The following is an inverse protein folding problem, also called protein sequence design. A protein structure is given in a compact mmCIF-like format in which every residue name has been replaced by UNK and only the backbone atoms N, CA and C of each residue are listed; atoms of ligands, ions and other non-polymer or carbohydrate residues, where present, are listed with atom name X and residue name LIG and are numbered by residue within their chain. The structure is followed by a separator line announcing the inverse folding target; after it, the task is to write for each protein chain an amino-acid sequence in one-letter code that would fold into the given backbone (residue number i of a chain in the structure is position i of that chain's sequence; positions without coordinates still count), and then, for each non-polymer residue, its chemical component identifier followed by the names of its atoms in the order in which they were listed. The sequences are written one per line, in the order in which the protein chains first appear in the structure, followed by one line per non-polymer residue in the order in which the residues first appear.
data_IF_042321564818
#
_entry.id   IF_042321564818
#
_cell.length_a   1.000
_cell.length_b   1.000
_cell.length_c   1.000
_cell.angle_alpha   90.00
_cell.angle_beta   90.00
_cell.angle_gamma   90.00
#
_symmetry.space_group_name_H-M   'P 1'
#
loop_
_entity.id
_entity.type
_entity.pdbx_description
1 polymer ?
#
# COMPACT_ATOMS: atom_id res chain seq x y z
N UNK A 1 6.70 -11.49 -12.73
CA UNK A 1 5.92 -11.50 -11.53
C UNK A 1 6.26 -11.32 -10.48
N UNK A 2 5.54 -10.59 -9.54
CA UNK A 2 6.08 -9.81 -8.22
C UNK A 2 5.56 -10.50 -7.14
N UNK A 3 5.94 -10.87 -6.43
CA UNK A 3 5.70 -11.26 -4.99
C UNK A 3 5.71 -10.29 -3.73
N UNK A 4 4.06 -10.19 -3.57
CA UNK A 4 3.96 -8.95 -2.53
C UNK A 4 3.62 -10.00 -1.16
N UNK A 5 4.44 -9.45 -0.09
CA UNK A 5 3.80 -9.36 1.23
C UNK A 5 3.53 -8.20 2.33
N UNK A 6 2.62 -8.44 2.68
CA UNK A 6 2.03 -7.25 3.98
C UNK A 6 3.06 -7.10 4.86
N UNK A 7 4.13 -5.95 4.50
CA UNK A 7 4.90 -5.78 5.99
C UNK A 7 4.31 -3.83 6.78
N UNK A 8 3.27 -4.49 7.48
CA UNK A 8 3.42 -2.95 7.89
C UNK A 8 1.55 -2.94 8.24
N UNK A 9 0.97 -1.75 8.15
CA UNK A 9 -0.59 -1.29 8.73
C UNK A 9 -1.29 -0.69 7.70
N UNK A 10 -0.41 0.01 6.51
CA UNK A 10 -0.84 0.23 5.26
C UNK A 10 -2.06 -0.56 4.21
N UNK A 11 -1.57 -1.62 3.71
CA UNK A 11 -2.12 -2.41 3.35
C UNK A 11 -2.19 -3.72 3.65
N UNK A 12 -3.29 -4.75 2.90
CA UNK A 12 -2.95 -6.25 3.54
C UNK A 12 -2.81 -7.16 1.92
N UNK A 13 -2.82 -8.16 2.10
CA UNK A 13 -2.28 -9.08 1.07
C UNK A 13 -2.99 -10.55 1.39
N UNK A 14 -3.59 -11.67 0.55
CA UNK A 14 -3.93 -12.32 0.95
C UNK A 14 -4.84 -12.73 -0.41
N UNK A 15 -5.89 -13.53 0.18
CA UNK A 15 -6.36 -14.71 -0.63
C UNK A 15 -7.98 -15.15 0.17
N UNK A 16 -9.20 -14.83 -1.44
CA UNK A 16 -10.37 -15.42 -0.98
C UNK A 16 -11.05 -16.11 -2.26
N UNK A 17 -11.68 -17.51 -1.41
CA UNK A 17 -11.39 -18.22 -2.52
C UNK A 17 -10.44 -18.96 -3.62
N UNK A 18 -10.49 -18.33 -4.93
CA UNK A 18 -9.86 -18.65 -6.12
C UNK A 18 -8.95 -17.38 -6.39
N UNK A 19 -9.26 -16.12 -5.43
CA UNK A 19 -8.65 -15.01 -6.02
C UNK A 19 -7.57 -14.60 -5.21
N UNK A 20 -6.25 -13.74 -5.53
CA UNK A 20 -5.41 -13.48 -5.11
C UNK A 20 -6.12 -11.75 -4.96
N UNK A 21 -5.68 -10.81 -3.65
CA UNK A 21 -6.24 -9.62 -2.92
C UNK A 21 -4.95 -9.04 -2.88
N UNK A 22 -4.90 -7.30 -2.95
CA UNK A 22 -4.72 -6.39 -1.90
C UNK A 22 -5.12 -5.57 -1.68
N UNK A 23 -5.62 -5.18 -0.22
CA UNK A 23 -6.73 -4.10 0.32
C UNK A 23 -5.77 -3.23 0.93
N UNK A 24 -5.82 -1.53 0.54
CA UNK A 24 -5.19 -0.85 1.10
C UNK A 24 -6.59 0.70 1.82
N UNK A 25 -6.00 1.25 2.63
CA UNK A 25 -7.02 2.46 2.79
C UNK A 25 -6.36 3.83 1.79
N UNK A 26 -7.30 4.06 0.87
CA UNK A 26 -7.37 5.46 0.57
C UNK A 26 -8.72 6.03 0.50
N UNK A 27 -7.88 6.81 1.67
CA UNK A 27 -9.13 7.83 2.12
C UNK A 27 -10.39 8.33 0.66
N UNK A 28 -11.61 8.58 1.00
CA UNK A 28 -12.39 8.32 2.16
C UNK A 28 -12.52 6.91 1.99
N UNK A 29 -11.51 6.14 1.08
CA UNK A 29 -12.59 4.92 0.85
C UNK A 29 -11.82 3.69 1.37
N UNK A 30 -12.08 2.18 1.23
CA UNK A 30 -10.93 1.34 1.23
C UNK A 30 -11.13 0.72 -0.17
N UNK A 31 -10.19 0.39 -0.79
CA UNK A 31 -9.72 -0.22 -2.45
C UNK A 31 -9.42 -1.78 -2.03
N UNK A 32 -9.75 -2.20 -3.41
CA UNK A 32 -9.78 -4.26 -3.13
C UNK A 32 -9.15 -3.69 -4.44
N UNK A 33 -8.09 -4.53 -4.76
CA UNK A 33 -7.59 -4.85 -5.90
C UNK A 33 -7.60 -6.51 -5.65
N UNK A 34 -8.37 -7.25 -7.29
CA UNK A 34 -8.47 -8.81 -6.74
C UNK A 34 -8.24 -9.65 -8.41
N UNK A 35 -6.88 -10.23 -8.32
CA UNK A 35 -6.51 -10.54 -9.33
C UNK A 35 -6.42 -12.48 -9.37
N UNK A 36 -6.65 -13.01 -10.59
CA UNK A 36 -7.11 -14.60 -10.46
C UNK A 36 -5.42 -14.72 -9.90
N UNK A 37 -5.51 -16.57 -9.86
CA UNK A 37 -4.25 -16.97 -9.53
C UNK A 37 -2.90 -17.03 -10.31
N UNK A 38 -2.96 -16.98 -11.48
CA UNK A 38 -1.93 -16.19 -12.32
C UNK A 38 -1.26 -14.57 -11.89
N UNK A 39 -1.49 -13.95 -11.39
CA UNK A 39 -1.55 -12.59 -10.83
C UNK A 39 -2.35 -11.44 -11.48
N UNK A 40 -3.42 -11.80 -12.99
CA UNK A 40 -3.33 -11.09 -13.59
C UNK A 40 -4.70 -10.20 -13.22
N UNK A 41 -4.76 -8.78 -13.21
CA UNK A 41 -5.69 -8.25 -12.37
C UNK A 41 -7.22 -8.29 -13.14
N UNK A 42 -8.20 -8.76 -12.16
CA UNK A 42 -9.68 -8.86 -12.08
C UNK A 42 -10.71 -7.98 -12.60
N UNK A 43 -10.62 -7.57 -11.01
CA UNK A 43 -11.65 -6.41 -10.32
C UNK A 43 -11.06 -5.24 -9.54
N UNK A 44 -11.39 -4.00 -9.48
CA UNK A 44 -11.00 -2.89 -8.15
C UNK A 44 -12.51 -2.96 -7.86
N UNK A 45 -12.67 -2.91 -6.48
CA UNK A 45 -14.23 -2.78 -5.32
C UNK A 45 -13.67 -1.70 -4.79
N UNK A 46 -14.40 -0.45 -4.21
CA UNK A 46 -14.15 0.32 -3.27
C UNK A 46 -15.26 0.18 -2.35
N UNK A 47 -15.02 1.00 -0.95
CA UNK A 47 -15.77 0.34 0.20
C UNK A 47 -15.75 1.97 0.77
N UNK A 48 -16.50 2.31 0.97
CA UNK A 48 -16.41 3.64 1.64
C UNK A 48 -16.28 3.59 3.41
N UNK A 49 -15.49 4.35 3.79
CA UNK A 49 -14.94 4.23 5.47
C UNK A 49 -16.64 4.74 6.05
N UNK A 50 -16.91 5.56 5.71
CA UNK A 50 -18.40 6.51 6.59
C UNK A 50 -19.01 5.12 6.37
N UNK A 51 -19.71 4.67 5.16
CA UNK A 51 -20.26 3.99 5.39
C UNK A 51 -20.04 2.53 5.77
N UNK A 52 -18.98 1.84 6.00
CA UNK A 52 -18.75 0.72 6.31
C UNK A 52 -18.49 0.74 7.91
N UNK A 53 -18.43 2.17 8.84
CA UNK A 53 -18.49 2.45 9.94
C UNK A 53 -19.63 2.96 10.61
N UNK A 54 -21.11 3.53 9.80
CA UNK A 54 -21.94 3.99 10.39
C UNK A 54 -21.96 5.38 11.01
N UNK A 55 -20.46 5.89 10.25
CA UNK A 55 -20.59 7.32 10.52
C UNK A 55 -20.75 8.57 9.48
N UNK A 56 -21.51 8.98 9.83
CA UNK A 56 -21.44 10.10 8.38
C UNK A 56 -21.35 11.08 8.92
N UNK A 57 -20.15 11.92 8.09
CA UNK A 57 -20.22 13.67 8.03
C UNK A 57 -18.44 13.27 9.18
N UNK A 58 -17.99 11.85 8.82
CA UNK A 58 -16.43 12.08 9.92
C UNK A 58 -15.51 13.01 9.09
N UNK A 59 -14.73 13.69 10.28
CA UNK A 59 -13.40 14.45 9.57
C UNK A 59 -12.10 13.42 9.26
N UNK A 60 -11.38 14.29 8.40
CA UNK A 60 -10.34 12.97 7.66
C UNK A 60 -9.59 12.30 8.71
N UNK A 61 -9.49 13.30 10.44
CA UNK A 61 -8.44 12.94 11.36
C UNK A 61 -8.87 11.41 11.78
N UNK A 62 -10.69 11.38 11.88
CA UNK A 62 -11.43 10.58 12.60
C UNK A 62 -11.44 9.01 11.14
N UNK A 63 -11.43 9.94 9.81
CA UNK A 63 -10.80 8.47 8.84
C UNK A 63 -9.85 7.74 8.67
N UNK A 64 -8.66 8.77 9.28
CA UNK A 64 -7.70 8.05 9.48
C UNK A 64 -7.32 6.87 10.28
N UNK A 65 -7.82 7.28 11.70
CA UNK A 65 -7.67 6.45 12.94
C UNK A 65 -8.57 5.12 13.08
N UNK A 66 -9.78 5.28 12.07
CA UNK A 66 -10.60 4.81 11.83
C UNK A 66 -10.12 3.52 10.78
N UNK A 67 -9.24 3.36 9.85
CA UNK A 67 -8.86 2.96 8.22
C UNK A 67 -8.85 1.65 8.56
N UNK A 68 -8.00 0.98 10.08
CA UNK A 68 -7.52 0.31 10.05
C UNK A 68 -8.63 -0.87 10.54
N UNK A 69 -9.95 -0.06 11.49
CA UNK A 69 -11.13 -0.93 11.80
C UNK A 69 -12.00 -1.35 9.83
N UNK A 70 -11.85 -0.27 9.04
CA UNK A 70 -12.54 -0.43 8.43
C UNK A 70 -11.79 -1.78 7.88
N UNK A 71 -10.94 -1.55 7.25
CA UNK A 71 -9.63 -2.40 6.61
C UNK A 71 -10.08 -4.31 6.72
N UNK A 72 -10.08 -4.13 8.64
CA UNK A 72 -10.25 -5.60 9.00
C UNK A 72 -11.74 -5.66 9.00
N UNK A 73 -13.16 -4.82 8.61
CA UNK A 73 -14.42 -4.84 8.55
C UNK A 73 -14.83 -5.59 6.96
N UNK A 74 -14.16 -5.18 5.88
CA UNK A 74 -13.91 -5.62 4.68
C UNK A 74 -13.11 -7.11 4.16
N UNK A 75 -11.92 -7.14 5.14
CA UNK A 75 -11.33 -8.68 5.36
C UNK A 75 -12.64 -9.39 5.47
N UNK A 76 -13.36 -8.99 6.82
CA UNK A 76 -14.43 -10.19 7.20
C UNK A 76 -15.41 -10.47 6.32
N UNK A 77 -15.93 -9.31 5.39
CA UNK A 77 -16.90 -9.25 4.56
C UNK A 77 -16.64 -10.11 3.46
N UNK A 78 -15.43 -9.74 2.87
CA UNK A 78 -14.66 -10.63 1.65
C UNK A 78 -14.14 -11.77 2.26
N UNK A 79 -14.23 -12.89 3.36
CA UNK A 79 -13.86 -13.46 3.50
C UNK A 79 -12.47 -13.98 3.41
N UNK A 80 -11.45 -12.84 3.20
CA UNK A 80 -9.83 -12.86 3.22
C UNK A 80 -8.99 -13.14 4.12
N UNK A 81 -8.13 -14.33 3.85
CA UNK A 81 -7.43 -14.83 4.49
C UNK A 81 -5.91 -14.13 3.94
N UNK A 82 -5.40 -13.71 5.13
CA UNK A 82 -4.20 -12.81 4.76
C UNK A 82 -3.00 -13.95 4.88
N UNK A 83 -2.05 -13.30 3.26
CA UNK A 83 -0.64 -14.40 2.99
C UNK A 83 -0.16 -13.89 1.63
N UNK A 84 0.84 -14.40 1.35
CA UNK A 84 1.99 -13.63 0.14
C UNK A 84 1.16 -14.05 -0.93
N UNK A 85 1.22 -12.94 -1.72
CA UNK A 85 0.19 -12.91 -2.86
C UNK A 85 1.38 -13.08 -3.98
N UNK A 86 1.17 -13.36 -5.78
CA UNK A 86 2.44 -13.32 -6.45
C UNK A 86 1.27 -12.47 -7.90
N UNK A 87 1.35 -11.34 -8.16
CA UNK A 87 0.81 -10.46 -9.04
C UNK A 87 1.16 -10.45 -10.97
N UNK A 88 0.93 -9.89 -11.59
CA UNK A 88 1.80 -9.30 -12.73
C UNK A 88 2.11 -8.20 -12.49
N UNK A 89 2.80 -7.34 -13.36
CA UNK A 89 3.13 -5.91 -13.21
C UNK A 89 1.26 -5.28 -13.62
N UNK A 90 1.18 -4.50 -12.45
CA UNK A 90 0.00 -3.93 -12.86
C UNK A 90 0.04 -2.47 -12.34
N UNK A 91 -0.28 -1.31 -12.61
CA UNK A 91 -0.42 -0.16 -12.08
C UNK A 91 -1.48 0.99 -12.57
N UNK A 92 -2.46 1.88 -11.68
CA UNK A 92 -3.28 2.64 -11.91
C UNK A 92 -2.63 3.99 -11.20
N UNK A 93 -3.71 5.19 -11.01
CA UNK A 93 -3.74 5.78 -10.71
C UNK A 93 -3.24 6.27 -8.93
N UNK A 94 -4.20 4.88 -8.48
CA UNK A 94 -3.95 4.73 -6.99
C UNK A 94 -3.04 4.44 -6.56
N UNK A 95 -2.26 3.32 -7.32
CA UNK A 95 -1.25 1.77 -6.56
C UNK A 95 -0.42 1.63 -7.82
N UNK A 96 0.96 1.42 -7.52
CA UNK A 96 1.67 1.15 -8.97
C UNK A 96 2.46 0.20 -7.58
N UNK A 97 2.80 -0.84 -8.44
CA UNK A 97 4.22 -1.52 -8.11
C UNK A 97 6.19 -0.65 -8.31
N UNK A 98 6.57 -0.89 -7.37
CA UNK A 98 8.02 0.28 -7.44
C UNK A 98 8.86 -0.99 -7.74
N UNK A 99 9.97 -0.75 -8.38
CA UNK A 99 11.38 -1.04 -7.86
C UNK A 99 12.40 -0.90 -7.00
N UNK A 100 12.09 0.49 -6.37
CA UNK A 100 12.61 1.14 -4.98
C UNK A 100 11.62 1.97 -4.38
N UNK A 101 11.57 1.84 -2.83
CA UNK A 101 11.38 2.93 -2.33
C UNK A 101 11.36 4.18 -1.94
N UNK A 102 10.99 5.37 -2.32
CA UNK A 102 11.29 6.31 -2.13
C UNK A 102 13.10 6.90 -1.25
N UNK A 103 13.04 6.30 -0.30
CA UNK A 103 13.71 6.53 0.85
C UNK A 103 15.48 6.18 -0.06
N UNK A 104 15.23 4.61 -0.24
CA UNK A 104 16.46 3.93 -1.72
C UNK A 104 16.73 4.25 -2.81
N UNK A 105 15.83 4.84 -3.08
CA UNK A 105 15.73 5.23 -4.71
C UNK A 105 16.45 7.20 -4.30
N UNK A 106 16.11 7.53 -3.03
CA UNK A 106 17.21 8.77 -2.71
C UNK A 106 18.43 8.50 -2.24
N UNK A 107 18.92 7.73 -1.64
CA UNK A 107 20.20 6.80 -1.18
C UNK A 107 20.80 6.57 -2.74
N UNK A 108 20.51 5.58 -3.40
CA UNK A 108 20.74 5.23 -4.65
C UNK A 108 21.66 6.82 -5.46
N UNK A 109 20.59 7.61 -5.28
CA UNK A 109 20.74 8.92 -6.59
C UNK A 109 22.09 10.05 -5.88
N UNK A 110 22.00 9.89 -4.30
CA UNK A 110 22.46 10.95 -3.63
C UNK A 110 23.35 10.38 -2.31
N UNK A 111 24.14 9.16 -2.64
CA UNK A 111 24.54 8.59 -1.44
C UNK A 111 25.33 9.66 -0.43
N UNK A 112 26.17 10.51 -0.98
CA UNK A 112 26.56 11.18 -0.38
C UNK A 112 26.32 12.47 0.32
N UNK A 113 24.94 12.57 0.91
CA UNK A 113 24.25 13.31 1.89
C UNK A 113 24.06 12.24 2.97
N UNK A 114 24.27 11.38 3.26
CA UNK A 114 24.25 9.83 4.17
C UNK A 114 25.98 10.08 4.89
N UNK A 115 25.62 9.67 6.40
CA UNK A 115 26.44 9.63 7.20
C UNK A 115 27.08 8.18 6.81
N UNK A 116 28.53 7.59 7.33
CA UNK A 116 28.63 6.17 7.04
C UNK A 116 28.04 5.21 7.68
N UNK A 117 27.73 5.52 8.93
CA UNK A 117 26.81 4.68 9.63
C UNK A 117 25.41 4.55 8.45
N UNK A 118 24.78 5.31 8.33
CA UNK A 118 23.46 5.20 7.31
C UNK A 118 23.42 4.27 6.29
N UNK A 119 24.42 4.96 6.05
CA UNK A 119 25.12 4.38 4.48
C UNK A 119 25.26 2.70 4.31
N UNK A 120 26.08 2.13 5.59
CA UNK A 120 25.85 0.53 5.88
C UNK A 120 24.79 -0.02 6.29
N UNK A 121 23.55 0.68 6.79
CA UNK A 121 22.04 0.05 7.27
C UNK A 121 21.74 0.35 5.96
N UNK A 122 21.73 1.10 4.94
CA UNK A 122 20.99 1.29 3.58
C UNK A 122 21.30 0.61 2.64
N UNK A 123 22.58 0.26 3.04
CA UNK A 123 23.20 -0.88 1.76
C UNK A 123 22.50 -2.62 2.29
N UNK A 124 22.80 -2.73 3.51
CA UNK A 124 21.85 -4.21 4.16
C UNK A 124 20.42 -4.24 3.65
N UNK A 125 19.61 -2.99 3.37
CA UNK A 125 18.35 -2.94 3.63
C UNK A 125 18.01 -3.26 1.86
N UNK A 126 18.98 -2.05 1.18
CA UNK A 126 18.85 -2.49 -0.40
C UNK A 126 19.38 -3.72 -0.57
N UNK A 127 20.57 -4.33 -0.46
CA UNK A 127 20.84 -5.66 -1.00
C UNK A 127 19.87 -6.91 -0.61
N UNK A 128 19.40 -6.81 0.31
CA UNK A 128 18.65 -7.64 1.02
C UNK A 128 17.09 -7.70 0.21
N UNK A 129 16.27 -6.32 -0.41
CA UNK A 129 15.60 -6.22 -0.98
C UNK A 129 15.79 -6.78 -2.32
N UNK A 130 16.87 -6.19 -2.99
CA UNK A 130 17.16 -6.93 -4.06
C UNK A 130 17.34 -8.26 -4.28
N UNK A 131 17.91 -8.97 -3.21
CA UNK A 131 17.41 -10.64 -2.97
C UNK A 131 16.47 -11.33 -2.82
N UNK A 132 15.56 -10.70 -2.61
CA UNK A 132 14.52 -11.10 -2.03
C UNK A 132 13.51 -10.90 -2.92
N UNK A 133 13.49 -9.67 -4.03
CA UNK A 133 12.56 -9.75 -5.13
C UNK A 133 11.10 -9.21 -4.56
N UNK A 134 11.51 -8.49 -3.38
CA UNK A 134 10.10 -7.90 -2.89
C UNK A 134 9.87 -6.26 -3.54
N UNK A 135 8.39 -6.24 -3.68
CA UNK A 135 8.54 -5.03 -4.44
C UNK A 135 7.31 -4.02 -3.44
N UNK A 136 7.76 -2.17 -3.67
CA UNK A 136 7.17 -1.64 -2.67
C UNK A 136 6.08 -1.14 -3.45
N UNK A 137 5.23 -1.13 -2.46
CA UNK A 137 3.51 -1.10 -2.89
C UNK A 137 3.45 0.24 -2.73
N UNK A 138 3.48 1.75 -3.54
CA UNK A 138 3.30 2.66 -3.57
C UNK A 138 1.84 2.73 -3.58
N UNK A 139 1.02 3.48 -2.84
CA UNK A 139 -0.35 3.91 -2.30
C UNK A 139 0.23 5.15 -3.12
N UNK A 140 -0.45 6.02 -3.99
CA UNK A 140 -0.62 7.64 -4.04
C UNK A 140 -1.37 7.91 -2.83
N UNK A 141 -0.23 8.66 -2.07
CA UNK A 141 -0.76 9.65 -0.97
C UNK A 141 -1.33 10.88 -1.91
N UNK A 142 -2.71 10.79 -1.48
CA UNK A 142 -3.32 12.03 -1.61
C UNK A 142 -2.71 13.15 -1.24
N UNK A 143 -2.15 14.00 -2.25
CA UNK A 143 -1.26 15.53 -2.03
C UNK A 143 -2.64 16.69 -1.47
N UNK A 144 -2.45 17.02 -0.54
CA UNK A 144 -3.51 18.34 -0.75
C UNK A 144 -2.49 19.76 -0.75
N UNK A 145 -2.78 20.23 -1.43
CA UNK A 145 -2.41 22.10 -1.21
C UNK A 145 -3.02 22.62 0.18
N UNK A 146 -2.61 23.26 0.68
CA UNK A 146 -3.15 24.07 2.14
C UNK A 146 -3.66 25.22 1.36
N UNK A 147 -4.38 25.71 2.24
CA UNK A 147 -4.65 27.28 1.58
C UNK A 147 -3.45 28.40 1.50
N UNK A 148 -2.51 27.56 2.17
CA UNK A 148 -0.97 28.56 2.47
C UNK A 148 -0.19 28.46 1.11
N UNK A 149 -0.55 26.99 0.44
CA UNK A 149 0.51 26.74 -0.86
C UNK A 149 1.36 25.49 -0.35
N UNK A 150 1.25 25.11 0.80
CA UNK A 150 2.04 24.09 1.33
C UNK A 150 1.38 22.57 0.77
N UNK A 151 2.57 22.06 0.54
CA UNK A 151 1.87 20.84 0.10
C UNK A 151 2.09 19.34 1.75
N UNK A 152 0.86 18.93 1.71
CA UNK A 152 0.67 17.99 2.95
C UNK A 152 0.83 17.08 2.50
N UNK A 153 1.62 15.95 2.76
CA UNK A 153 1.26 14.72 2.94
C UNK A 153 0.41 14.23 3.73
N UNK A 154 -0.74 12.92 3.82
CA UNK A 154 -0.99 12.23 5.27
C UNK A 154 0.51 11.04 5.17
#
# INVERSE_FOLDING_TARGET
MYTIQSEGTRFWTGTTGETQVILGGVLPDIRVYIFNREGKFLELKSFSIEVLLGGAGMSNEDLFLSVEKALRQVMHLLGIHEGTIKIQEYADEVFSLSELTDELQDFVNNRERYTDDEKEELDEIYNDWKNSQYYALYWVEEYWMTSEGELECS
#
